data_IF_141676290247
#
_entry.id   IF_141676290247
#
_cell.length_a   1.000
_cell.length_b   1.000
_cell.length_c   1.000
_cell.angle_alpha   90.00
_cell.angle_beta   90.00
_cell.angle_gamma   90.00
#
_symmetry.space_group_name_H-M   'P 1'
#
loop_
_entity.id
_entity.type
_entity.pdbx_description
1 polymer ?
#
# COMPACT_ATOMS: atom_id res chain seq x y z
N UNK A 1 32.31 -74.34 -33.65
CA UNK A 1 30.81 -74.25 -33.08
C UNK A 1 30.57 -74.26 -31.98
N UNK A 2 29.94 -73.53 -31.52
CA UNK A 2 30.28 -72.78 -29.83
C UNK A 2 29.10 -73.28 -29.14
N UNK A 3 28.68 -73.83 -27.92
CA UNK A 3 28.90 -74.10 -26.57
C UNK A 3 27.92 -75.18 -25.39
N UNK A 4 29.10 -75.38 -25.10
CA UNK A 4 29.30 -76.47 -23.76
C UNK A 4 28.74 -75.98 -22.14
N UNK A 5 27.57 -77.03 -22.18
CA UNK A 5 28.16 -78.01 -21.21
C UNK A 5 28.90 -77.61 -19.70
N UNK A 6 27.75 -77.54 -18.42
CA UNK A 6 28.16 -78.48 -17.39
C UNK A 6 28.11 -77.57 -16.24
N UNK A 7 26.61 -77.51 -16.22
CA UNK A 7 26.22 -77.91 -14.84
C UNK A 7 26.89 -78.99 -14.28
N UNK A 8 27.67 -78.99 -12.74
CA UNK A 8 27.67 -80.28 -12.11
C UNK A 8 28.98 -80.56 -12.56
N UNK A 9 30.04 -80.35 -11.74
CA UNK A 9 31.25 -81.45 -11.30
C UNK A 9 32.44 -80.46 -10.14
N UNK A 10 31.76 -80.39 -9.08
CA UNK A 10 32.85 -81.60 -8.36
C UNK A 10 34.26 -81.41 -8.36
N UNK A 11 34.76 -80.42 -7.27
CA UNK A 11 35.99 -80.95 -6.13
C UNK A 11 36.81 -79.95 -7.03
N UNK A 12 38.09 -79.98 -5.72
CA UNK A 12 39.25 -79.43 -5.72
C UNK A 12 39.74 -78.42 -6.21
N UNK A 13 40.01 -77.07 -5.53
CA UNK A 13 41.15 -76.36 -5.39
C UNK A 13 40.22 -75.00 -4.33
N UNK A 14 40.01 -75.33 -2.89
CA UNK A 14 40.19 -74.18 -1.79
C UNK A 14 41.66 -74.10 -2.25
N UNK A 15 42.14 -72.95 -1.97
CA UNK A 15 42.02 -72.08 -0.46
C UNK A 15 43.81 -71.65 -0.51
N UNK A 16 44.09 -70.41 -0.29
CA UNK A 16 45.26 -70.44 0.44
C UNK A 16 46.37 -70.33 -0.01
N UNK A 17 47.43 -69.53 0.38
CA UNK A 17 48.49 -69.13 -0.20
C UNK A 17 48.89 -68.41 -1.72
N UNK A 18 49.05 -67.12 -1.84
CA UNK A 18 50.29 -66.34 -1.59
C UNK A 18 50.05 -65.31 -1.32
N UNK A 19 50.30 -64.57 0.24
CA UNK A 19 50.81 -63.78 0.30
C UNK A 19 52.55 -63.41 -0.26
N UNK A 20 53.22 -62.69 -0.57
CA UNK A 20 54.08 -62.07 -1.20
C UNK A 20 54.65 -61.06 -1.86
N UNK A 21 54.97 -60.06 -1.34
CA UNK A 21 56.07 -58.76 -1.66
C UNK A 21 55.53 -57.42 -2.51
N UNK A 22 55.77 -56.69 -2.01
CA UNK A 22 55.45 -55.24 -2.45
C UNK A 22 56.02 -54.97 -3.22
N UNK A 23 55.59 -53.68 -4.14
CA UNK A 23 56.35 -53.15 -5.12
C UNK A 23 55.56 -51.73 -4.81
N UNK A 24 56.04 -50.68 -3.93
CA UNK A 24 55.95 -48.96 -4.91
C UNK A 24 54.63 -48.58 -5.46
N UNK A 25 53.68 -48.00 -5.23
CA UNK A 25 53.46 -46.84 -5.69
C UNK A 25 52.28 -46.02 -5.49
N UNK A 26 52.11 -44.68 -5.03
CA UNK A 26 52.04 -43.70 -4.80
C UNK A 26 50.29 -43.38 -3.98
N UNK A 27 51.26 -42.58 -3.09
CA UNK A 27 50.04 -41.83 -2.29
C UNK A 27 50.66 -40.21 -2.95
N UNK A 28 49.48 -39.91 -3.30
CA UNK A 28 48.93 -38.23 -3.60
C UNK A 28 48.74 -37.43 -2.66
N UNK A 29 49.18 -37.00 -1.72
CA UNK A 29 49.19 -36.14 -0.59
C UNK A 29 49.08 -34.91 -0.82
N UNK A 30 47.93 -34.12 -1.83
CA UNK A 30 47.88 -32.87 -2.39
C UNK A 30 47.16 -32.19 -1.44
N UNK A 31 47.19 -31.52 -0.22
CA UNK A 31 47.28 -30.45 0.09
C UNK A 31 47.05 -29.42 -0.66
N UNK A 32 45.34 -29.24 -0.96
CA UNK A 32 45.17 -27.93 -1.91
C UNK A 32 45.26 -26.80 -1.22
N UNK A 33 46.31 -25.63 -1.46
CA UNK A 33 46.56 -24.36 -0.83
C UNK A 33 45.21 -23.19 -1.12
N UNK A 34 44.23 -23.61 -0.76
CA UNK A 34 42.88 -22.56 -0.89
C UNK A 34 41.95 -22.22 -0.04
N UNK A 35 42.81 -22.31 1.81
CA UNK A 35 42.22 -21.73 2.87
C UNK A 35 41.88 -20.24 3.11
N UNK A 36 41.23 -19.85 2.69
CA UNK A 36 40.52 -18.70 2.37
C UNK A 36 39.57 -18.93 3.51
N UNK A 37 40.55 -18.32 4.64
CA UNK A 37 39.36 -18.62 5.96
C UNK A 37 39.13 -17.36 6.08
N UNK A 38 37.20 -17.07 5.61
CA UNK A 38 36.27 -16.60 5.80
C UNK A 38 36.37 -15.39 7.13
N UNK A 39 36.76 -14.11 6.73
CA UNK A 39 35.98 -13.40 8.38
C UNK A 39 35.20 -14.41 8.99
N UNK A 40 34.86 -14.65 9.89
CA UNK A 40 33.55 -15.24 10.63
C UNK A 40 33.01 -13.77 10.87
N UNK A 41 32.37 -13.51 10.14
CA UNK A 41 30.94 -12.35 9.95
C UNK A 41 30.29 -12.59 11.87
N UNK A 42 30.83 -11.33 12.33
CA UNK A 42 30.59 -11.33 13.98
C UNK A 42 29.74 -10.15 13.93
N UNK A 43 28.49 -10.52 13.87
CA UNK A 43 27.38 -9.91 14.23
C UNK A 43 25.95 -10.04 14.47
N UNK A 44 25.50 -9.88 14.63
CA UNK A 44 23.86 -9.64 15.40
C UNK A 44 23.05 -8.61 14.86
N UNK A 45 22.34 -9.96 13.65
CA UNK A 45 21.23 -8.87 13.01
C UNK A 45 19.68 -8.71 13.72
N UNK A 46 19.80 -7.85 13.66
CA UNK A 46 18.39 -7.21 14.47
C UNK A 46 17.37 -6.85 13.69
N UNK A 47 16.32 -7.56 13.51
CA UNK A 47 15.13 -6.70 12.96
C UNK A 47 13.82 -6.65 13.85
N UNK A 48 13.47 -5.20 13.79
CA UNK A 48 12.30 -4.68 15.09
C UNK A 48 11.70 -4.03 14.27
N UNK A 49 10.40 -4.44 14.33
CA UNK A 49 8.98 -3.81 14.23
C UNK A 49 8.35 -2.86 15.19
N UNK A 50 8.31 -1.34 15.24
CA UNK A 50 7.64 -0.63 16.20
C UNK A 50 6.59 -0.54 15.73
N UNK A 51 5.57 -0.33 16.38
CA UNK A 51 3.88 -0.10 16.00
C UNK A 51 3.65 1.27 17.28
N UNK A 52 3.04 2.65 16.36
CA UNK A 52 2.40 3.11 18.05
C UNK A 52 1.01 3.49 17.14
N UNK A 53 -0.06 3.39 18.30
CA UNK A 53 -1.26 4.10 18.30
C UNK A 53 -1.71 5.66 18.97
N UNK A 54 -2.10 6.54 17.90
CA UNK A 54 -2.77 7.29 18.75
C UNK A 54 -3.85 8.10 18.43
N UNK A 55 -4.53 9.04 19.77
CA UNK A 55 -5.65 8.80 19.04
C UNK A 55 -5.68 10.35 18.25
N UNK A 56 -6.85 10.72 17.04
CA UNK A 56 -6.71 11.62 16.74
C UNK A 56 -7.00 12.76 17.44
N UNK A 57 -6.54 14.13 17.40
CA UNK A 57 -6.27 14.87 17.50
C UNK A 57 -7.18 16.04 17.38
N UNK A 58 -8.04 15.87 16.24
CA UNK A 58 -8.78 16.96 15.63
C UNK A 58 -9.37 16.26 14.16
N UNK A 59 -10.63 17.12 13.77
CA UNK A 59 -11.78 16.40 12.79
C UNK A 59 -11.73 18.08 11.22
N UNK A 60 -11.35 17.66 10.37
CA UNK A 60 -11.74 18.68 9.51
C UNK A 60 -12.65 18.53 8.70
N UNK A 61 -14.18 19.26 8.22
CA UNK A 61 -14.99 18.87 7.36
C UNK A 61 -15.19 19.94 6.45
N UNK A 62 -15.62 20.10 5.76
CA UNK A 62 -16.00 20.87 4.59
C UNK A 62 -17.62 20.89 4.22
N UNK A 63 -18.56 22.11 4.32
CA UNK A 63 -19.61 21.80 3.72
C UNK A 63 -20.29 23.03 2.91
N UNK A 64 -21.29 23.14 2.06
CA UNK A 64 -21.38 24.16 1.31
C UNK A 64 -22.92 24.28 0.79
N UNK A 65 -23.53 25.87 1.33
CA UNK A 65 -24.64 26.58 1.22
C UNK A 65 -25.02 26.84 -0.16
N UNK A 66 -26.37 26.51 -0.75
CA UNK A 66 -26.60 26.76 -2.27
C UNK A 66 -27.76 27.59 -1.92
N UNK A 67 -28.40 28.41 -2.99
CA UNK A 67 -29.55 28.97 -3.41
C UNK A 67 -29.87 28.95 -4.79
N UNK A 68 -31.15 28.91 -5.51
CA UNK A 68 -31.39 28.89 -6.75
C UNK A 68 -32.54 29.70 -6.97
N UNK A 69 -32.27 31.21 -7.37
CA UNK A 69 -32.70 32.28 -8.13
C UNK A 69 -33.32 32.65 -9.43
N UNK A 70 -34.12 33.52 -9.47
CA UNK A 70 -34.54 33.84 -10.89
C UNK A 70 -33.49 34.94 -11.57
N UNK A 71 -32.66 35.62 -10.46
CA UNK A 71 -31.56 36.31 -10.90
C UNK A 71 -30.31 36.20 -9.80
N UNK A 72 -29.19 36.98 -10.60
CA UNK A 72 -27.92 36.55 -10.10
C UNK A 72 -27.90 37.09 -8.46
N UNK A 73 -28.58 38.54 -8.77
CA UNK A 73 -28.95 39.40 -7.23
C UNK A 73 -29.67 38.56 -6.04
N UNK A 74 -30.77 38.05 -6.49
CA UNK A 74 -30.76 37.27 -5.58
C UNK A 74 -30.95 36.08 -4.89
N UNK A 75 -29.66 35.21 -5.96
CA UNK A 75 -29.34 33.72 -5.35
C UNK A 75 -28.24 34.41 -4.46
N UNK A 76 -27.03 35.60 -4.57
CA UNK A 76 -26.43 35.79 -3.66
C UNK A 76 -26.76 36.34 -2.16
N UNK A 77 -28.14 37.00 -2.44
CA UNK A 77 -28.57 37.34 -1.12
C UNK A 77 -29.47 36.17 -0.58
N UNK A 78 -29.96 35.39 -0.96
CA UNK A 78 -30.42 34.14 -0.32
C UNK A 78 -29.05 33.58 -0.06
N UNK A 79 -27.79 33.27 -0.86
CA UNK A 79 -27.09 32.35 -0.34
C UNK A 79 -26.34 33.03 1.02
N UNK A 80 -26.24 34.15 0.80
CA UNK A 80 -25.29 35.33 1.88
C UNK A 80 -26.46 35.05 3.39
N UNK A 81 -27.62 34.81 3.16
CA UNK A 81 -28.54 34.84 4.62
C UNK A 81 -28.54 32.98 5.22
N UNK A 82 -28.52 32.14 3.74
CA UNK A 82 -28.18 30.92 4.66
C UNK A 82 -26.52 30.62 4.98
N UNK A 83 -25.96 31.03 4.72
CA UNK A 83 -24.65 31.53 5.18
C UNK A 83 -24.62 32.00 6.50
N UNK A 84 -24.99 33.16 6.60
CA UNK A 84 -25.40 33.60 8.39
C UNK A 84 -26.17 32.87 9.13
N UNK A 85 -26.99 32.28 8.63
CA UNK A 85 -27.73 31.00 9.50
C UNK A 85 -26.50 29.85 9.97
N UNK A 86 -25.85 29.42 9.25
CA UNK A 86 -25.37 28.47 8.99
C UNK A 86 -24.00 28.42 10.50
N UNK A 87 -23.30 29.55 9.87
CA UNK A 87 -22.19 30.22 10.71
C UNK A 87 -23.23 30.46 12.45
N UNK A 88 -23.97 30.83 12.50
CA UNK A 88 -24.79 31.01 13.50
C UNK A 88 -24.99 29.64 14.38
N UNK A 89 -25.74 28.43 13.57
CA UNK A 89 -25.90 27.02 14.14
C UNK A 89 -24.85 26.55 13.91
N UNK A 90 -23.50 26.60 13.87
CA UNK A 90 -21.96 26.60 14.73
C UNK A 90 -21.49 26.89 15.39
N UNK A 91 -21.89 28.49 15.82
CA UNK A 91 -21.54 29.19 16.80
C UNK A 91 -22.58 28.78 18.16
N UNK A 92 -23.11 28.10 17.69
CA UNK A 92 -24.52 27.77 18.63
C UNK A 92 -24.33 26.39 19.05
N UNK A 93 -23.63 25.59 18.54
CA UNK A 93 -22.85 24.47 18.68
C UNK A 93 -21.60 24.40 19.02
N UNK A 94 -20.75 25.58 19.79
CA UNK A 94 -19.61 25.54 20.81
C UNK A 94 -18.84 25.40 19.51
N UNK A 95 -18.82 25.58 17.89
CA UNK A 95 -17.74 26.02 17.07
C UNK A 95 -17.26 27.49 17.33
N UNK A 96 -15.81 27.63 17.72
CA UNK A 96 -15.20 29.04 17.85
C UNK A 96 -15.36 29.71 16.49
N UNK A 97 -15.11 30.85 16.15
CA UNK A 97 -15.27 32.09 14.95
C UNK A 97 -13.87 31.65 14.13
N UNK A 98 -13.10 31.16 14.76
CA UNK A 98 -11.70 31.41 14.38
C UNK A 98 -11.49 29.49 13.68
N UNK A 99 -12.16 28.89 13.81
CA UNK A 99 -11.92 28.03 13.52
C UNK A 99 -13.01 27.13 12.49
N UNK A 100 -13.46 28.55 11.98
CA UNK A 100 -14.47 28.58 10.99
C UNK A 100 -13.98 29.37 9.49
N UNK A 101 -13.35 28.75 8.74
CA UNK A 101 -12.70 29.30 7.47
C UNK A 101 -14.09 29.24 6.23
N UNK A 102 -14.61 30.67 6.09
CA UNK A 102 -15.68 30.64 5.21
C UNK A 102 -14.84 30.99 3.59
N UNK A 103 -15.05 30.49 2.53
CA UNK A 103 -14.19 29.99 1.59
C UNK A 103 -15.09 31.41 0.30
N UNK A 104 -14.65 31.47 -1.16
CA UNK A 104 -15.29 31.85 -1.98
C UNK A 104 -16.06 31.71 -2.25
N UNK A 105 -17.14 32.90 -2.72
CA UNK A 105 -18.71 32.46 -3.25
C UNK A 105 -18.96 32.66 -4.48
N UNK A 106 -19.38 31.77 -5.29
CA UNK A 106 -19.69 31.36 -6.46
C UNK A 106 -20.90 31.37 -7.23
N UNK A 107 -21.19 31.69 -8.57
CA UNK A 107 -22.12 32.09 -9.16
C UNK A 107 -22.81 31.51 -10.40
N UNK A 108 -23.30 30.66 -10.74
CA UNK A 108 -23.66 30.17 -12.41
C UNK A 108 -25.03 30.02 -12.70
N UNK A 109 -25.44 30.49 -13.96
CA UNK A 109 -26.52 29.89 -14.33
C UNK A 109 -26.59 28.25 -14.70
N UNK A 110 -27.80 28.16 -14.31
CA UNK A 110 -27.99 26.47 -14.18
C UNK A 110 -29.12 26.73 -15.01
N UNK A 111 -29.36 25.77 -15.89
CA UNK A 111 -30.18 25.27 -17.19
C UNK A 111 -31.18 23.69 -17.12
N UNK A 112 -32.17 23.55 -18.01
CA UNK A 112 -32.87 22.40 -17.54
C UNK A 112 -32.69 22.07 -19.32
N UNK A 113 -32.24 20.84 -19.57
CA UNK A 113 -32.83 20.13 -20.73
C UNK A 113 -33.56 19.69 -20.74
N UNK A 114 -34.59 19.74 -21.55
CA UNK A 114 -35.94 18.93 -21.89
C UNK A 114 -35.51 17.66 -22.80
N UNK A 115 -36.09 16.62 -23.10
CA UNK A 115 -36.05 15.36 -23.69
C UNK A 115 -35.68 15.95 -24.97
N UNK A 116 -36.23 17.10 -25.27
CA UNK A 116 -36.56 17.66 -27.13
C UNK A 116 -35.61 18.41 -27.01
N UNK A 117 -34.11 18.61 -26.74
CA UNK A 117 -32.81 19.36 -26.28
C UNK A 117 -32.79 20.33 -26.25
N UNK A 118 -34.44 21.26 -25.83
CA UNK A 118 -34.27 23.08 -25.49
C UNK A 118 -33.93 22.71 -24.11
N UNK A 119 -32.71 23.99 -24.10
CA UNK A 119 -32.52 24.36 -23.40
C UNK A 119 -33.45 25.91 -22.67
N UNK A 120 -33.24 25.70 -21.58
CA UNK A 120 -34.43 26.80 -20.61
C UNK A 120 -33.48 26.66 -19.34
N UNK A 121 -33.43 28.23 -19.22
CA UNK A 121 -32.69 28.97 -18.07
C UNK A 121 -33.69 28.45 -16.76
N UNK A 122 -33.01 27.93 -15.99
CA UNK A 122 -34.10 27.34 -14.73
C UNK A 122 -33.78 28.95 -13.51
N UNK A 123 -32.67 29.30 -13.26
CA UNK A 123 -31.93 30.26 -12.36
C UNK A 123 -30.52 30.62 -12.71
N UNK A 124 -30.03 31.28 -11.28
CA UNK A 124 -29.03 31.54 -11.26
C UNK A 124 -28.50 31.21 -9.53
N UNK A 125 -27.74 29.97 -9.95
CA UNK A 125 -27.15 28.86 -8.50
C UNK A 125 -26.16 29.89 -7.78
N UNK A 126 -26.09 30.31 -6.43
CA UNK A 126 -25.03 30.58 -5.58
C UNK A 126 -25.11 29.52 -4.93
N UNK A 127 -23.11 29.45 -4.45
CA UNK A 127 -22.82 28.33 -4.03
C UNK A 127 -21.68 29.32 -2.95
N UNK A 128 -21.84 28.84 -1.89
CA UNK A 128 -20.81 29.50 -0.82
C UNK A 128 -20.18 28.00 -0.32
N UNK A 129 -19.24 27.88 -0.09
CA UNK A 129 -18.36 26.67 0.60
C UNK A 129 -17.99 27.11 2.42
N UNK A 130 -17.89 26.17 2.95
CA UNK A 130 -17.17 26.69 4.45
C UNK A 130 -16.12 25.19 4.89
N UNK A 131 -14.65 25.48 5.13
CA UNK A 131 -13.99 24.66 5.91
C UNK A 131 -13.96 24.94 7.48
N UNK A 132 -14.44 24.00 8.44
CA UNK A 132 -14.43 23.45 9.87
C UNK A 132 -13.57 23.25 10.57
N UNK A 133 -12.75 23.24 11.25
CA UNK A 133 -11.86 22.36 11.68
C UNK A 133 -11.74 22.57 13.55
N UNK A 134 -12.34 21.01 13.88
CA UNK A 134 -12.46 20.87 15.33
C UNK A 134 -11.00 20.05 15.82
N UNK A 135 -10.76 20.69 16.64
CA UNK A 135 -9.53 20.09 17.60
C UNK A 135 -10.11 20.11 19.49
#
# INVERSE_FOLDING_TARGET
MFKNKKILLSLAALGATTMLLGSCGFSVGQKNTWDVTQPLETGVTVEATGEVSVVPDGVQFNFSVFAVEATSSLASQRANLLADLAREALNESGVDKKDIATQSISIYPEYSYSQDGRQSLIGFRASQSFAVTLR
#
